data_IF_495362397695
#
_entry.id   IF_495362397695
#
_cell.length_a   1.000
_cell.length_b   1.000
_cell.length_c   1.000
_cell.angle_alpha   90.00
_cell.angle_beta   90.00
_cell.angle_gamma   90.00
#
_symmetry.space_group_name_H-M   'P 1'
#
loop_
_entity.id
_entity.type
_entity.pdbx_description
1 polymer ?
#
# COMPACT_ATOMS: atom_id res chain seq x y z
N UNK A 1 11.50 1.09 7.61
CA UNK A 1 9.60 0.79 8.22
C UNK A 1 9.24 1.00 7.41
N UNK A 2 8.17 0.75 6.76
CA UNK A 2 6.94 0.81 5.85
C UNK A 2 6.14 2.11 5.61
N UNK A 3 6.44 2.64 7.08
CA UNK A 3 5.57 4.00 7.00
C UNK A 3 6.17 5.48 6.76
N UNK A 4 7.73 5.43 6.10
CA UNK A 4 8.40 6.29 5.94
C UNK A 4 7.99 6.95 4.23
N UNK A 5 6.81 6.56 4.35
CA UNK A 5 6.47 7.34 2.74
C UNK A 5 7.64 6.98 1.57
N UNK A 6 7.54 8.20 0.87
CA UNK A 6 8.35 8.41 -0.38
C UNK A 6 10.23 7.62 -0.24
N UNK A 7 10.28 7.78 0.98
CA UNK A 7 11.72 7.08 1.88
C UNK A 7 11.64 5.86 2.35
N UNK A 8 10.87 5.14 2.33
CA UNK A 8 10.98 3.87 2.55
C UNK A 8 11.83 2.74 1.36
N UNK A 9 12.59 1.67 1.77
CA UNK A 9 13.46 1.37 0.95
C UNK A 9 12.29 0.47 -0.31
N UNK A 10 11.52 0.12 0.16
CA UNK A 10 10.91 -0.84 -0.81
C UNK A 10 10.21 -0.11 -1.45
N UNK A 11 9.45 1.36 -0.87
CA UNK A 11 8.72 2.04 -2.04
C UNK A 11 9.53 2.68 -3.51
N UNK A 12 10.74 2.78 -2.73
CA UNK A 12 11.68 3.50 -4.21
C UNK A 12 11.88 2.76 -5.04
N UNK A 13 12.03 1.11 -5.02
CA UNK A 13 12.36 0.24 -5.82
C UNK A 13 10.88 0.37 -6.96
N UNK A 14 9.29 0.21 -6.35
CA UNK A 14 8.58 0.25 -7.04
C UNK A 14 8.06 0.87 -8.67
N UNK A 15 8.94 2.18 -8.52
CA UNK A 15 8.54 3.22 -9.66
C UNK A 15 9.84 2.65 -10.55
N UNK A 16 10.28 2.14 -10.12
CA UNK A 16 11.65 1.61 -11.05
C UNK A 16 11.48 0.50 -11.96
N UNK A 17 10.25 -0.18 -10.94
CA UNK A 17 9.99 -1.51 -11.44
C UNK A 17 8.42 -1.62 -11.35
N UNK A 18 8.17 -1.57 -12.94
CA UNK A 18 6.09 -1.32 -13.13
C UNK A 18 5.50 -2.35 -12.75
N UNK A 19 6.69 -3.44 -12.73
CA UNK A 19 6.32 -5.43 -13.02
C UNK A 19 6.72 -5.91 -11.71
N UNK A 20 5.73 -6.45 -10.83
CA UNK A 20 6.07 -7.35 -9.44
C UNK A 20 5.59 -8.72 -9.49
N UNK A 21 5.68 -8.90 -8.42
CA UNK A 21 4.81 -10.47 -8.02
C UNK A 21 4.43 -10.44 -6.92
N UNK A 22 3.31 -11.38 -6.27
CA UNK A 22 2.61 -11.17 -5.68
C UNK A 22 2.69 -12.86 -5.10
N UNK A 23 2.62 -13.14 -3.72
CA UNK A 23 1.84 -14.87 -3.22
C UNK A 23 1.12 -13.85 -1.75
N UNK A 24 -0.14 -14.73 -2.39
CA UNK A 24 -1.23 -14.56 -1.25
C UNK A 24 -1.93 -15.61 -1.19
N UNK A 25 -2.29 -16.19 -0.08
CA UNK A 25 -3.00 -17.45 0.33
C UNK A 25 -2.71 -18.93 -0.71
N UNK A 26 -1.78 -18.56 -1.51
CA UNK A 26 -0.70 -20.23 -1.73
C UNK A 26 -1.10 -19.59 -3.29
N UNK A 27 -1.49 -18.41 -3.98
CA UNK A 27 -1.12 -18.31 -5.01
C UNK A 27 -0.15 -17.52 -5.13
N UNK A 28 0.54 -17.37 -6.43
CA UNK A 28 1.27 -16.88 -7.44
C UNK A 28 0.76 -15.90 -8.25
N UNK A 29 0.96 -14.59 -8.65
CA UNK A 29 0.18 -13.92 -9.76
C UNK A 29 1.77 -12.36 -9.58
N UNK A 30 1.72 -12.70 -11.21
CA UNK A 30 2.22 -11.65 -11.77
C UNK A 30 1.50 -9.97 -12.10
N UNK A 31 2.13 -8.63 -11.62
CA UNK A 31 1.21 -7.30 -11.56
C UNK A 31 2.41 -6.52 -11.93
N UNK A 32 1.21 -5.31 -12.34
CA UNK A 32 1.85 -4.21 -12.28
C UNK A 32 1.65 -3.15 -11.04
N UNK A 33 2.54 -2.41 -11.40
CA UNK A 33 2.22 -1.51 -9.91
C UNK A 33 2.04 0.09 -10.60
N UNK A 34 0.90 1.11 -10.30
CA UNK A 34 0.22 1.71 -11.03
C UNK A 34 0.29 3.29 -9.53
N UNK A 35 0.51 3.99 -10.16
CA UNK A 35 -0.06 5.32 -9.23
C UNK A 35 -1.37 4.95 -8.81
N UNK A 36 -2.10 5.35 -7.35
CA UNK A 36 -3.03 5.34 -7.23
C UNK A 36 -3.29 6.61 -7.25
N UNK A 37 -4.78 7.04 -7.88
CA UNK A 37 -5.76 8.23 -7.83
C UNK A 37 -5.46 8.80 -6.27
N UNK A 38 -5.58 10.03 -5.40
CA UNK A 38 -5.46 9.94 -4.43
C UNK A 38 -7.29 10.34 -3.72
N UNK A 39 -8.10 9.93 -4.77
CA UNK A 39 -9.44 10.67 -5.11
C UNK A 39 -10.31 9.26 -3.77
N UNK A 40 -9.28 7.88 -3.94
CA UNK A 40 -9.60 6.78 -2.98
C UNK A 40 -9.61 6.51 -2.05
N UNK A 41 -8.15 7.50 -1.30
CA UNK A 41 -7.29 7.49 0.12
C UNK A 41 -8.66 7.26 1.02
N UNK A 42 -9.70 7.62 1.25
CA UNK A 42 -10.47 7.59 2.36
C UNK A 42 -11.59 6.65 2.00
N UNK A 43 -11.84 5.73 1.32
CA UNK A 43 -12.32 4.45 0.90
C UNK A 43 -11.16 3.89 1.12
N UNK A 44 -9.82 3.30 0.61
CA UNK A 44 -8.41 2.57 1.42
C UNK A 44 -8.67 3.16 2.78
N UNK A 45 -8.51 3.79 3.23
CA UNK A 45 -8.34 4.06 4.48
C UNK A 45 -9.46 2.89 5.72
N UNK A 46 -10.88 3.61 5.28
CA UNK A 46 -11.95 3.14 5.72
C UNK A 46 -11.93 0.99 5.87
N UNK A 47 -11.25 0.70 4.71
CA UNK A 47 -11.33 -0.64 3.91
C UNK A 47 -9.92 -0.97 5.43
N UNK A 48 -8.94 -0.68 5.22
CA UNK A 48 -7.74 -0.49 6.38
C UNK A 48 -8.13 -0.95 7.66
N UNK A 49 -9.08 0.73 8.29
CA UNK A 49 -9.56 0.51 9.33
C UNK A 49 -10.06 -0.94 9.89
N UNK A 50 -11.03 -1.11 8.96
CA UNK A 50 -11.99 -2.03 8.95
C UNK A 50 -11.12 -3.85 9.12
N UNK A 51 -10.20 -3.57 8.46
CA UNK A 51 -9.24 -5.30 8.05
C UNK A 51 -8.38 -5.32 9.32
N UNK A 52 -7.64 -4.14 9.73
CA UNK A 52 -6.47 -4.03 10.81
C UNK A 52 -7.61 -3.64 12.28
N UNK A 53 -9.08 -3.56 12.61
CA UNK A 53 -9.59 -3.52 14.01
C UNK A 53 -9.34 -3.73 14.57
N UNK A 54 -8.74 -5.21 15.14
CA UNK A 54 -8.75 -5.89 15.88
C UNK A 54 -7.07 -5.42 16.66
N UNK A 55 -6.33 -4.11 15.96
CA UNK A 55 -4.77 -4.09 16.11
C UNK A 55 -4.65 -2.34 16.28
N UNK A 56 -5.82 -1.93 16.83
CA UNK A 56 -6.33 -0.34 16.49
C UNK A 56 -5.01 0.27 17.55
N UNK A 57 -4.66 1.46 17.29
CA UNK A 57 -3.58 1.78 18.06
C UNK A 57 -2.27 2.30 16.40
N UNK A 58 -1.10 2.20 17.10
CA UNK A 58 0.15 2.99 17.18
C UNK A 58 0.42 2.05 15.11
N UNK A 59 -0.71 0.71 14.92
CA UNK A 59 0.01 0.50 13.63
C UNK A 59 -0.93 1.10 12.68
N UNK A 60 -2.61 1.66 12.90
CA UNK A 60 -3.44 2.19 12.11
C UNK A 60 -2.84 3.72 11.78
N UNK A 61 -2.89 4.35 13.54
CA UNK A 61 -2.00 5.71 13.19
C UNK A 61 -0.79 6.03 12.63
N UNK A 62 0.10 5.06 12.26
CA UNK A 62 1.22 4.96 11.29
C UNK A 62 0.65 5.48 9.93
N UNK A 63 0.13 4.20 9.75
CA UNK A 63 0.03 4.13 8.32
C UNK A 63 -1.32 4.87 7.31
N UNK A 64 -2.50 5.94 8.26
CA UNK A 64 -2.97 6.86 7.93
C UNK A 64 -2.55 7.99 7.72
N UNK A 65 -1.05 8.38 7.93
CA UNK A 65 -0.57 9.48 7.60
C UNK A 65 -0.93 10.14 6.39
N UNK A 66 -1.00 11.16 6.17
CA UNK A 66 -0.91 12.54 4.79
C UNK A 66 0.48 11.69 4.15
N UNK A 67 1.70 10.98 4.81
CA UNK A 67 3.15 10.74 4.42
C UNK A 67 2.96 9.28 3.62
N UNK A 68 2.02 8.95 4.49
CA UNK A 68 1.90 7.18 3.67
C UNK A 68 0.91 7.11 2.90
N UNK A 69 -0.38 7.96 2.82
CA UNK A 69 -1.34 8.30 1.66
C UNK A 69 -0.60 9.05 0.50
N UNK A 70 0.11 9.51 0.78
CA UNK A 70 0.76 10.13 -0.92
C UNK A 70 2.09 9.29 -1.74
N UNK A 71 1.79 8.03 -1.32
CA UNK A 71 2.44 6.62 -1.28
C UNK A 71 1.77 5.19 -1.44
N UNK A 72 0.33 5.70 -1.64
CA UNK A 72 -0.66 4.82 -2.57
C UNK A 72 -0.28 4.12 -3.73
N UNK A 73 0.24 2.95 -3.79
CA UNK A 73 0.15 2.12 -5.27
C UNK A 73 -1.13 1.44 -5.18
N UNK A 74 -1.16 1.18 -6.83
CA UNK A 74 -2.51 -0.14 -7.01
C UNK A 74 -1.85 -0.91 -7.60
N UNK A 75 -1.83 -2.30 -7.48
CA UNK A 75 -1.74 -3.37 -7.51
C UNK A 75 -2.96 -4.04 -8.58
N UNK A 76 -2.13 -4.37 -10.13
CA UNK A 76 -3.26 -4.27 -11.04
C UNK A 76 -2.76 -6.01 -11.65
N UNK A 77 -3.12 -7.28 -11.36
CA UNK A 77 -2.84 -8.30 -11.76
C UNK A 77 -2.39 -8.14 -13.57
N UNK A 78 -2.13 -9.08 -13.79
CA UNK A 78 -1.52 -9.40 -15.03
C UNK A 78 -1.82 -10.92 -15.68
#
# INVERSE_FOLDING_TARGET
SAVKGRNAAWFRAVPEMHEGRIWAGGLEKDIAFEDADHDIDDEVDAAYRSKYRRYAGRILNSCLTPEARSTTIKIVPR
#
